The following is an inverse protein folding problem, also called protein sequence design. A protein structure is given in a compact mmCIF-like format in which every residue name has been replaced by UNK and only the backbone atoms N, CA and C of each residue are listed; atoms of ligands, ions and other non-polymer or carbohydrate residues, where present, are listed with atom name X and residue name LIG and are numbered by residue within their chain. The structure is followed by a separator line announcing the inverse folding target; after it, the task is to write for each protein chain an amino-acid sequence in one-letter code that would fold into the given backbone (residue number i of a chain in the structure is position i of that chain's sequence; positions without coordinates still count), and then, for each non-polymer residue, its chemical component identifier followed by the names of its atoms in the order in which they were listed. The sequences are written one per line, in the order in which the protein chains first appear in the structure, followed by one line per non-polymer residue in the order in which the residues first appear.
data_IF_746510492320
#
_entry.id   IF_746510492320
#
_cell.length_a   1.000
_cell.length_b   1.000
_cell.length_c   1.000
_cell.angle_alpha   90.00
_cell.angle_beta   90.00
_cell.angle_gamma   90.00
#
_symmetry.space_group_name_H-M   'P 1'
#
loop_
_entity.id
_entity.type
_entity.pdbx_description
1 polymer ?
#
# COMPACT_ATOMS: atom_id res chain seq x y z
N UNK A 1 8.61 -40.97 5.65
CA UNK A 1 8.11 -40.73 4.02
C UNK A 1 6.64 -39.89 4.58
N UNK A 2 6.82 -38.73 4.29
CA UNK A 2 5.88 -37.74 4.63
C UNK A 2 4.80 -37.92 3.57
N UNK A 3 3.67 -38.24 3.32
CA UNK A 3 2.89 -38.47 2.43
C UNK A 3 2.61 -37.11 1.63
N UNK A 4 2.25 -36.43 0.61
CA UNK A 4 1.52 -35.45 -0.16
C UNK A 4 0.27 -34.41 0.87
N UNK A 5 -0.05 -35.65 1.57
CA UNK A 5 -1.18 -34.84 2.08
C UNK A 5 -0.44 -33.85 3.52
N UNK A 6 1.03 -34.10 4.18
CA UNK A 6 1.38 -33.58 4.87
C UNK A 6 1.88 -32.89 4.44
N UNK A 7 2.60 -32.94 2.98
CA UNK A 7 3.57 -31.66 2.81
C UNK A 7 2.98 -30.52 2.49
N UNK A 8 1.69 -30.33 2.05
CA UNK A 8 0.80 -29.46 1.55
C UNK A 8 0.32 -28.82 2.92
N UNK A 9 0.29 -29.07 4.10
CA UNK A 9 -0.11 -28.86 5.60
C UNK A 9 0.67 -28.27 6.14
N UNK A 10 2.01 -28.44 5.84
CA UNK A 10 3.22 -28.35 6.45
C UNK A 10 3.92 -26.63 5.98
N UNK A 11 3.57 -26.58 4.41
CA UNK A 11 3.50 -25.72 3.60
C UNK A 11 2.74 -23.89 4.46
N UNK A 12 1.02 -24.45 4.15
CA UNK A 12 0.59 -23.91 4.71
C UNK A 12 0.34 -23.27 6.10
N UNK A 13 1.16 -24.34 6.87
CA UNK A 13 0.99 -23.73 8.42
C UNK A 13 2.60 -23.09 8.63
N UNK A 14 3.23 -23.34 7.61
CA UNK A 14 4.79 -22.44 7.81
C UNK A 14 4.13 -20.83 7.16
N UNK A 15 3.50 -20.82 6.15
CA UNK A 15 2.96 -19.36 5.69
C UNK A 15 2.16 -18.89 6.27
N UNK A 16 1.36 -19.61 7.49
CA UNK A 16 0.15 -18.96 7.87
C UNK A 16 0.73 -18.41 9.65
N UNK A 17 1.55 -19.08 9.91
CA UNK A 17 2.56 -18.59 11.57
C UNK A 17 3.54 -17.37 10.91
N UNK A 18 4.17 -17.23 9.79
CA UNK A 18 4.72 -15.99 8.90
C UNK A 18 4.08 -15.01 8.97
N UNK A 19 2.70 -15.05 8.04
CA UNK A 19 1.54 -14.01 8.23
C UNK A 19 1.27 -13.57 9.59
N UNK A 20 0.77 -14.52 10.22
CA UNK A 20 0.55 -14.14 11.80
C UNK A 20 0.95 -13.56 12.73
N UNK A 21 2.06 -13.55 12.82
CA UNK A 21 3.40 -13.17 13.56
C UNK A 21 3.80 -11.80 13.01
N UNK A 22 3.86 -11.60 11.26
CA UNK A 22 3.92 -10.27 11.05
C UNK A 22 2.96 -9.24 11.39
N UNK A 23 1.99 -9.48 11.06
CA UNK A 23 0.63 -9.14 11.60
C UNK A 23 0.44 -8.94 12.86
N UNK A 24 0.65 -9.54 13.93
CA UNK A 24 0.46 -9.20 14.90
C UNK A 24 2.01 -8.30 15.37
N UNK A 25 2.99 -8.34 15.30
CA UNK A 25 3.81 -7.29 15.19
C UNK A 25 3.60 -6.13 14.61
N UNK A 26 3.12 -5.81 13.32
CA UNK A 26 2.55 -4.55 12.97
C UNK A 26 1.15 -4.23 13.33
N UNK A 27 0.26 -4.94 14.13
CA UNK A 27 -0.72 -4.63 14.68
C UNK A 27 -0.26 -3.91 16.39
N UNK A 28 0.92 -4.25 17.30
CA UNK A 28 1.68 -4.08 18.20
C UNK A 28 2.50 -2.27 17.98
N UNK A 29 2.75 -2.32 16.31
CA UNK A 29 3.53 -1.39 16.66
C UNK A 29 2.44 -0.34 15.86
N UNK A 30 0.95 -0.57 15.49
CA UNK A 30 0.21 0.46 14.94
C UNK A 30 -0.46 1.02 16.10
N UNK A 31 -0.97 0.13 18.00
CA UNK A 31 -1.24 0.57 18.65
C UNK A 31 0.10 1.25 19.18
N UNK A 32 1.27 1.66 19.38
CA UNK A 32 2.10 1.88 19.94
C UNK A 32 2.48 3.51 18.76
N UNK A 33 2.11 3.44 17.76
CA UNK A 33 2.31 5.03 16.74
C UNK A 33 0.86 5.49 17.20
N UNK A 34 -0.10 5.04 17.53
CA UNK A 34 -1.60 5.66 18.16
C UNK A 34 -1.31 6.35 19.43
N UNK A 35 -0.74 5.58 20.73
CA UNK A 35 -0.25 6.03 21.65
C UNK A 35 0.54 7.03 21.43
N UNK A 36 1.57 7.58 20.50
CA UNK A 36 2.70 8.47 20.42
C UNK A 36 2.09 9.29 19.71
N UNK A 37 0.76 9.39 19.13
CA UNK A 37 0.35 10.44 18.25
C UNK A 37 1.64 10.17 16.91
N UNK A 38 2.10 8.94 16.54
CA UNK A 38 2.89 9.13 15.61
C UNK A 38 1.90 8.62 13.88
N UNK A 39 2.51 9.16 13.44
CA UNK A 39 1.30 9.09 11.70
C UNK A 39 1.42 7.57 11.25
N UNK A 40 0.76 6.68 11.25
CA UNK A 40 0.72 5.42 10.97
C UNK A 40 0.25 5.13 9.73
N UNK A 41 0.84 4.22 8.42
CA UNK A 41 0.34 3.85 7.04
C UNK A 41 0.58 2.80 7.18
N UNK A 42 -0.43 1.97 7.50
CA UNK A 42 -0.21 0.39 7.08
C UNK A 42 -1.47 -0.13 7.41
N UNK A 43 -2.51 -0.67 6.60
CA UNK A 43 -3.72 -0.90 6.66
C UNK A 43 -3.55 -2.55 6.03
N UNK A 44 -2.81 -3.00 6.07
CA UNK A 44 -2.91 -4.73 5.80
C UNK A 44 -3.17 -5.80 6.80
N UNK A 45 -2.67 -5.00 8.15
CA UNK A 45 -1.84 -6.03 9.22
C UNK A 45 -3.23 -6.97 9.84
N UNK A 46 -4.52 -6.70 9.73
CA UNK A 46 -6.11 -7.50 10.07
C UNK A 46 -6.02 -8.96 8.92
N UNK A 47 -5.76 -8.16 7.79
CA UNK A 47 -5.79 -9.04 6.44
C UNK A 47 -4.41 -10.09 7.17
N UNK A 48 -3.53 -9.82 6.99
CA UNK A 48 -2.55 -10.80 7.05
C UNK A 48 -2.87 -12.00 8.83
N UNK A 49 -3.11 -11.46 10.05
CA UNK A 49 -3.93 -12.06 10.75
C UNK A 49 -4.88 -12.98 10.48
N UNK A 50 -5.94 -12.71 10.02
CA UNK A 50 -7.11 -13.27 9.42
C UNK A 50 -6.40 -14.56 8.13
N UNK A 51 -5.77 -14.12 6.83
CA UNK A 51 -4.98 -15.20 6.66
C UNK A 51 -4.42 -15.91 6.91
N UNK A 52 -3.28 -16.05 8.30
CA UNK A 52 -3.03 -16.05 8.70
C UNK A 52 -3.37 -17.41 9.53
N UNK A 53 -4.57 -17.51 10.03
CA UNK A 53 -5.56 -18.76 10.90
C UNK A 53 -6.11 -19.02 10.29
N UNK A 54 -6.51 -18.54 8.84
CA UNK A 54 -7.34 -19.50 7.75
C UNK A 54 -6.39 -20.40 7.33
N UNK A 55 -4.86 -20.41 6.74
CA UNK A 55 -3.69 -21.26 6.84
C UNK A 55 -3.43 -22.07 7.50
N UNK A 56 -3.42 -21.95 8.67
CA UNK A 56 -2.88 -22.73 9.66
C UNK A 56 -4.28 -23.88 10.46
N UNK A 57 -5.30 -23.48 9.87
CA UNK A 57 -6.46 -24.24 9.51
C UNK A 57 -6.83 -25.17 8.54
N UNK A 58 -5.58 -24.96 7.57
CA UNK A 58 -5.87 -25.52 6.39
C UNK A 58 -6.86 -25.92 5.08
N UNK A 59 -7.38 -24.30 5.43
CA UNK A 59 -8.29 -24.14 4.06
C UNK A 59 -7.82 -23.67 2.93
N UNK A 60 -8.39 -24.92 2.42
CA UNK A 60 -7.96 -24.53 1.07
C UNK A 60 -8.82 -23.64 0.06
N UNK A 61 -10.06 -23.30 -0.11
CA UNK A 61 -10.27 -22.10 -0.22
C UNK A 61 -9.88 -20.73 -0.09
N UNK A 62 -9.32 -20.40 1.12
CA UNK A 62 -8.31 -19.53 1.37
C UNK A 62 -6.74 -19.49 1.21
N UNK A 63 -6.48 -20.11 0.87
CA UNK A 63 -5.04 -20.57 0.04
C UNK A 63 -5.56 -19.71 -1.20
N UNK A 64 -6.17 -20.38 -1.63
CA UNK A 64 -6.47 -19.61 -3.46
C UNK A 64 -6.77 -18.28 -3.52
N UNK A 65 -7.87 -17.55 -2.48
CA UNK A 65 -7.93 -15.99 -2.45
C UNK A 65 -6.87 -15.41 -1.84
N UNK A 66 -6.30 -15.91 -0.70
CA UNK A 66 -4.96 -15.08 -0.50
C UNK A 66 -4.32 -15.28 -1.49
N UNK A 67 -3.63 -16.05 -2.17
CA UNK A 67 -2.89 -16.35 -3.05
C UNK A 67 -3.10 -15.44 -3.96
N UNK A 68 -3.89 -15.45 -4.78
CA UNK A 68 -5.04 -14.13 -5.58
C UNK A 68 -4.61 -12.74 -5.20
N UNK A 69 -4.62 -12.67 -3.91
CA UNK A 69 -4.91 -11.37 -3.62
C UNK A 69 -2.97 -10.85 -3.27
N UNK A 70 -2.22 -11.82 -2.84
CA UNK A 70 -0.70 -11.63 -2.46
C UNK A 70 0.13 -10.91 -3.62
N UNK A 71 -0.73 -11.69 -5.17
CA UNK A 71 -0.08 -11.78 -6.17
C UNK A 71 -0.72 -10.06 -6.73
N UNK A 72 -1.49 -9.86 -6.72
CA UNK A 72 -2.44 -8.50 -6.22
C UNK A 72 -1.97 -7.20 -6.56
N UNK A 73 -1.41 -7.66 -4.65
CA UNK A 73 -0.73 -6.71 -4.07
C UNK A 73 0.84 -6.43 -4.72
N UNK A 74 1.31 -8.00 -4.40
CA UNK A 74 2.71 -7.40 -5.58
C UNK A 74 3.04 -6.91 -6.65
N UNK A 75 2.18 -7.17 -7.76
CA UNK A 75 2.11 -6.56 -8.51
C UNK A 75 1.55 -4.65 -9.05
N UNK A 76 0.82 -4.42 -8.11
CA UNK A 76 0.04 -3.28 -7.89
C UNK A 76 1.31 -2.48 -6.78
N UNK A 77 2.22 -2.87 -5.90
CA UNK A 77 2.85 -2.20 -5.30
C UNK A 77 4.30 -2.11 -6.32
N UNK A 78 4.79 -3.36 -7.09
CA UNK A 78 5.78 -3.37 -8.01
C UNK A 78 5.34 -2.04 -8.85
N UNK A 79 4.34 -2.08 -9.82
CA UNK A 79 4.00 -0.81 -10.15
C UNK A 79 3.55 0.55 -9.74
N UNK A 80 3.33 0.52 -8.96
CA UNK A 80 3.56 1.87 -7.93
C UNK A 80 4.85 2.23 -7.83
N UNK A 81 6.10 1.74 -7.83
CA UNK A 81 7.19 1.74 -7.60
C UNK A 81 7.56 2.54 -8.86
N UNK A 82 7.24 2.49 -9.90
CA UNK A 82 7.47 2.90 -11.41
C UNK A 82 6.59 4.11 -11.63
N UNK A 83 5.35 4.13 -11.02
CA UNK A 83 4.61 5.49 -11.30
C UNK A 83 4.56 6.36 -10.41
N UNK A 84 5.36 5.60 -9.12
CA UNK A 84 5.61 6.88 -7.76
C UNK A 84 6.28 8.50 -8.34
N UNK A 85 7.44 7.89 -9.18
CA UNK A 85 8.03 8.99 -9.22
C UNK A 85 7.88 10.46 -10.64
N UNK A 86 6.45 9.79 -11.15
CA UNK A 86 5.76 10.67 -12.38
C UNK A 86 4.85 11.57 -11.55
N UNK A 87 4.10 11.25 -10.23
CA UNK A 87 3.20 11.61 -9.26
C UNK A 87 3.61 12.88 -8.54
N UNK A 88 5.05 12.66 -8.29
CA UNK A 88 6.00 13.73 -7.58
C UNK A 88 6.67 14.41 -8.48
N UNK A 89 6.87 15.64 -8.02
CA UNK A 89 7.98 16.65 -8.87
C UNK A 89 9.43 15.96 -8.85
N UNK A 90 9.90 15.88 -9.56
CA UNK A 90 11.56 15.79 -9.14
C UNK A 90 11.93 16.12 -7.99
N UNK A 91 12.35 17.61 -7.75
CA UNK A 91 12.43 18.16 -7.34
C UNK A 91 12.08 18.49 -5.89
N UNK A 92 11.05 17.46 -5.40
CA UNK A 92 10.61 17.67 -4.22
C UNK A 92 11.21 16.39 -3.48
N UNK A 93 11.32 14.88 -4.48
CA UNK A 93 11.75 13.80 -4.44
C UNK A 93 13.61 13.93 -3.67
N UNK A 94 14.16 14.61 -4.90
CA UNK A 94 15.70 15.31 -4.07
C UNK A 94 15.91 15.64 -2.20
N UNK A 95 15.09 16.59 -2.74
CA UNK A 95 14.74 17.54 -1.27
C UNK A 95 14.49 16.65 -0.02
N UNK A 96 13.68 15.78 -0.28
CA UNK A 96 12.67 14.54 0.66
C UNK A 96 14.72 13.61 1.32
N UNK A 97 15.14 13.12 0.07
CA UNK A 97 16.01 12.08 0.21
C UNK A 97 17.31 12.91 0.73
N UNK A 98 17.19 14.10 0.69
CA UNK A 98 18.75 15.15 0.96
C UNK A 98 18.45 15.76 2.68
N UNK A 99 17.28 16.25 2.75
CA UNK A 99 16.27 16.55 4.37
C UNK A 99 16.83 15.27 5.04
N UNK A 100 16.08 13.81 4.97
CA UNK A 100 16.03 12.55 5.74
C UNK A 100 16.39 11.22 4.98
N UNK A 101 17.75 11.02 4.60
CA UNK A 101 18.15 10.00 4.19
C UNK A 101 17.90 8.76 5.03
N UNK A 102 18.18 9.07 6.29
CA UNK A 102 17.70 7.54 6.93
C UNK A 102 16.73 7.04 7.15
N UNK A 103 15.48 8.30 7.38
CA UNK A 103 13.91 7.76 6.94
C UNK A 103 13.58 6.78 5.52
N UNK A 104 14.25 7.65 4.34
CA UNK A 104 14.01 6.95 2.92
C UNK A 104 15.00 5.37 2.89
N UNK A 105 15.75 5.11 3.47
CA UNK A 105 16.61 4.02 3.49
C UNK A 105 15.38 3.63 4.40
N UNK A 106 14.83 3.81 4.99
CA UNK A 106 14.51 2.77 5.98
C UNK A 106 13.56 2.23 5.71
N UNK A 107 12.32 3.23 4.82
CA UNK A 107 11.16 3.27 3.86
C UNK A 107 11.40 2.17 2.71
N UNK A 108 12.83 2.40 1.96
CA UNK A 108 12.99 1.23 0.91
C UNK A 108 13.28 0.06 1.74
N UNK A 109 13.68 0.15 2.43
CA UNK A 109 13.96 -1.33 3.54
C UNK A 109 12.62 -1.71 3.13
N UNK A 110 11.54 -1.04 4.02
CA UNK A 110 10.31 -1.94 4.27
C UNK A 110 9.72 -1.88 3.08
N UNK A 111 9.69 -1.42 2.00
CA UNK A 111 9.52 -1.92 0.55
C UNK A 111 9.69 -2.87 0.05
N UNK A 112 11.30 -3.33 0.15
CA UNK A 112 11.87 -4.78 -0.19
C UNK A 112 11.61 -5.38 0.55
N UNK A 113 11.23 -5.13 1.81
CA UNK A 113 10.77 -6.50 2.92
C UNK A 113 9.10 -6.79 2.52
N UNK A 114 8.36 -6.01 2.48
CA UNK A 114 7.17 -6.34 2.02
C UNK A 114 7.16 -6.95 0.52
N UNK A 115 7.94 -6.23 -0.10
CA UNK A 115 8.03 -7.14 -1.85
C UNK A 115 8.53 -8.42 -1.57
N UNK A 116 9.53 -8.77 -1.03
CA UNK A 116 9.74 -10.45 -0.72
C UNK A 116 9.11 -11.00 0.22
N UNK A 117 8.45 -10.33 1.02
CA UNK A 117 7.61 -11.32 1.72
C UNK A 117 5.95 -11.64 0.97
N UNK A 118 5.22 -10.52 0.35
CA UNK A 118 4.29 -11.05 -0.65
C UNK A 118 4.97 -12.28 -1.87
N UNK A 119 6.06 -12.02 -2.59
CA UNK A 119 6.65 -12.98 -3.44
C UNK A 119 6.75 -14.31 -2.78
N UNK A 120 7.53 -14.07 -1.74
CA UNK A 120 7.48 -15.72 -0.62
C UNK A 120 6.03 -16.38 -0.40
N UNK A 121 5.30 -15.55 -0.31
CA UNK A 121 4.09 -16.22 0.10
C UNK A 121 3.32 -16.56 -1.15
N UNK A 122 3.55 -15.71 -2.42
CA UNK A 122 3.11 -15.94 -3.27
C UNK A 122 3.58 -17.68 -4.25
N UNK A 123 4.79 -17.42 -3.81
CA UNK A 123 5.85 -18.92 -4.43
C UNK A 123 5.11 -20.21 -3.36
N UNK A 124 5.45 -19.61 -1.87
CA UNK A 124 4.78 -20.82 -1.25
C UNK A 124 3.79 -21.72 -1.43
N UNK A 125 2.71 -20.90 -1.43
CA UNK A 125 1.11 -21.36 -1.86
C UNK A 125 1.02 -21.98 -3.34
N UNK A 126 2.05 -21.20 -4.43
CA UNK A 126 1.90 -21.70 -5.29
C UNK A 126 2.90 -23.55 -5.85
N UNK A 127 3.32 -23.84 -4.33
CA UNK A 127 4.02 -24.92 -4.55
C UNK A 127 3.07 -26.16 -5.33
N UNK A 128 3.81 -27.36 -6.02
CA UNK A 128 3.17 -28.41 -6.64
C UNK A 128 2.41 -29.40 -5.24
N UNK A 129 2.62 -29.67 -4.37
CA UNK A 129 1.57 -30.22 -3.12
C UNK A 129 0.38 -29.55 -2.65
N UNK A 130 0.62 -27.83 -2.74
CA UNK A 130 -0.74 -27.38 -2.52
C UNK A 130 -1.48 -27.17 -3.59
N UNK A 131 -0.85 -27.12 -5.29
CA UNK A 131 -2.04 -27.46 -6.11
C UNK A 131 -2.47 -28.62 -6.12
N UNK A 132 -1.76 -29.74 -5.94
CA UNK A 132 -2.30 -31.06 -5.89
C UNK A 132 -3.71 -31.48 -4.93
N UNK A 133 -3.36 -30.78 -3.60
CA UNK A 133 -4.52 -30.49 -2.77
C UNK A 133 -5.46 -29.96 -2.86
N UNK A 134 -5.50 -28.74 -3.90
CA UNK A 134 -6.56 -27.79 -4.57
C UNK A 134 -7.28 -28.66 -5.79
N UNK A 135 -6.34 -29.37 -6.77
CA UNK A 135 -7.49 -30.02 -7.52
C UNK A 135 -7.88 -31.23 -7.06
N UNK A 136 -7.04 -31.75 -6.14
CA UNK A 136 -7.33 -32.78 -5.44
C UNK A 136 -8.91 -32.75 -4.39
N UNK A 137 -8.92 -31.93 -3.71
CA UNK A 137 -9.92 -31.48 -3.19
C UNK A 137 -11.27 -31.10 -4.38
N UNK A 138 -11.08 -30.78 -5.77
CA UNK A 138 -12.35 -30.60 -6.72
C UNK A 138 -11.82 -29.09 -7.25
N UNK A 139 -11.08 -28.34 -7.07
CA UNK A 139 -11.12 -26.92 -6.47
C UNK A 139 -10.53 -26.34 -8.18
N UNK A 140 -10.44 -25.62 -8.84
CA UNK A 140 -10.17 -24.58 -10.15
C UNK A 140 -8.98 -23.98 -9.47
N UNK A 141 -8.07 -24.65 -10.35
CA UNK A 141 -6.73 -23.66 -10.04
C UNK A 141 -6.85 -22.78 -10.92
N UNK A 142 -6.82 -21.45 -10.28
CA UNK A 142 -6.89 -19.79 -10.58
C UNK A 142 -5.20 -19.50 -11.26
N UNK A 143 -5.60 -19.19 -12.72
CA UNK A 143 -4.50 -18.08 -13.44
C UNK A 143 -4.42 -16.97 -12.33
N UNK A 144 -2.42 -16.93 -12.55
CA UNK A 144 -2.00 -15.35 -11.49
C UNK A 144 -1.80 -14.27 -12.50
N UNK A 145 -2.31 -14.81 -13.97
CA UNK A 145 -2.02 -13.94 -14.76
C UNK A 145 -3.04 -12.45 -14.40
N UNK A 146 -3.95 -12.86 -14.14
CA UNK A 146 -5.09 -12.48 -14.30
C UNK A 146 -5.51 -11.40 -12.98
N UNK A 147 -5.01 -11.72 -11.34
CA UNK A 147 -4.68 -10.70 -10.44
C UNK A 147 -3.19 -9.85 -10.36
N UNK A 148 -2.57 -10.54 -11.44
CA UNK A 148 -1.15 -9.55 -11.65
C UNK A 148 -1.81 -8.24 -12.67
N UNK A 149 -2.34 -8.70 -13.69
CA UNK A 149 -2.70 -7.68 -14.63
C UNK A 149 -4.05 -6.60 -14.02
N UNK A 150 -4.59 -7.02 -12.91
CA UNK A 150 -5.48 -6.04 -12.39
C UNK A 150 -4.65 -5.16 -11.54
N UNK A 151 -4.01 -5.63 -10.66
CA UNK A 151 -2.70 -5.36 -9.57
C UNK A 151 -1.81 -3.66 -10.90
N UNK A 152 -1.89 -4.56 -12.01
CA UNK A 152 -1.00 -3.06 -13.03
C UNK A 152 -2.04 -2.34 -13.09
N UNK A 153 -3.19 -2.31 -13.91
CA UNK A 153 -4.46 -2.08 -14.35
C UNK A 153 -4.79 -0.76 -13.49
N UNK A 154 -4.88 -1.25 -12.00
CA UNK A 154 -5.37 -0.48 -10.83
C UNK A 154 -4.37 0.79 -10.50
N UNK A 155 -3.17 0.29 -10.63
CA UNK A 155 -2.33 1.40 -10.23
C UNK A 155 -1.75 2.38 -12.09
N UNK A 156 -2.04 1.35 -12.84
CA UNK A 156 -2.03 2.86 -14.31
C UNK A 156 -3.53 3.20 -14.21
N UNK A 157 -4.58 3.35 -13.99
CA UNK A 157 -5.74 3.80 -13.24
C UNK A 157 -5.37 5.25 -12.74
N UNK A 158 -5.08 5.05 -11.30
CA UNK A 158 -4.48 6.15 -10.35
C UNK A 158 -3.48 6.87 -10.73
N UNK A 159 -2.60 6.09 -11.45
CA UNK A 159 -1.54 7.09 -12.19
C UNK A 159 -2.08 8.44 -13.33
N UNK A 160 -3.54 8.16 -13.55
CA UNK A 160 -3.93 8.61 -15.08
C UNK A 160 -5.01 10.13 -13.87
N UNK A 161 -5.63 9.28 -12.94
CA UNK A 161 -6.94 10.13 -12.63
C UNK A 161 -6.63 10.95 -11.57
N UNK A 162 -5.36 10.45 -10.34
CA UNK A 162 -4.57 11.49 -9.66
C UNK A 162 -4.41 12.65 -10.47
N UNK A 163 -3.29 12.45 -11.41
CA UNK A 163 -2.81 14.13 -11.70
C UNK A 163 -4.13 14.73 -12.62
N UNK A 164 -4.86 14.05 -13.12
CA UNK A 164 -6.22 15.15 -13.10
C UNK A 164 -7.00 15.49 -12.17
N UNK A 165 -7.43 14.59 -11.16
CA UNK A 165 -8.14 15.19 -10.10
C UNK A 165 -7.14 16.44 -9.56
N UNK A 166 -5.59 16.23 -9.23
CA UNK A 166 -5.12 17.21 -8.25
C UNK A 166 -4.34 18.33 -9.26
N UNK A 167 -4.95 18.32 -10.34
CA UNK A 167 -4.09 19.66 -11.53
C UNK A 167 -5.44 20.62 -11.55
N UNK A 168 -6.72 20.51 -11.03
CA UNK A 168 -7.75 21.31 -11.59
C UNK A 168 -7.64 22.58 -11.18
N UNK A 169 -9.04 23.35 -10.96
CA UNK A 169 -8.81 24.74 -10.37
C UNK A 169 -9.04 24.69 -8.76
N UNK A 170 -9.22 23.96 -7.90
CA UNK A 170 -9.48 23.55 -7.05
C UNK A 170 -8.31 23.19 -6.18
N UNK A 171 -7.37 22.59 -7.19
CA UNK A 171 -5.98 22.47 -6.70
C UNK A 171 -4.90 24.16 -6.47
N UNK A 172 -5.66 24.64 -7.57
CA UNK A 172 -4.77 26.11 -8.16
C UNK A 172 -5.21 26.79 -6.68
N UNK A 173 -6.84 27.02 -5.99
CA UNK A 173 -7.09 27.95 -5.27
C UNK A 173 -6.20 27.18 -3.55
N UNK A 174 -6.13 25.91 -3.72
CA UNK A 174 -5.65 24.94 -2.77
C UNK A 174 -4.17 25.82 -2.36
N UNK A 175 -3.19 25.75 -3.62
CA UNK A 175 -2.26 26.28 -3.22
C UNK A 175 -2.17 27.55 -3.25
N UNK A 176 -2.79 28.56 -3.90
CA UNK A 176 -2.77 30.49 -3.19
C UNK A 176 -2.78 30.40 -1.68
N UNK A 177 -4.28 29.44 -0.99
CA UNK A 177 -4.53 29.24 0.37
C UNK A 177 -3.17 28.92 0.86
N UNK A 178 -2.45 27.95 0.99
CA UNK A 178 -1.10 27.87 1.30
C UNK A 178 0.01 28.48 1.64
N UNK A 179 0.25 28.70 0.12
CA UNK A 179 1.10 30.50 0.04
C UNK A 179 0.85 31.62 0.96
N UNK A 180 -0.37 32.06 1.49
CA UNK A 180 -0.93 32.97 1.52
C UNK A 180 -0.14 32.69 3.39
N UNK A 181 -0.34 31.67 3.89
CA UNK A 181 0.35 30.89 4.98
C UNK A 181 1.22 30.63 5.11
N UNK A 182 2.32 30.48 4.55
CA UNK A 182 3.93 30.48 4.67
C UNK A 182 4.39 31.34 3.97
N UNK A 183 4.24 32.35 2.75
CA UNK A 183 4.75 33.50 2.88
C UNK A 183 5.43 32.93 1.07
N UNK A 184 6.19 34.02 0.71
CA UNK A 184 6.95 34.11 -0.67
C UNK A 184 8.53 32.86 -0.41
N UNK A 185 8.82 31.67 -1.47
CA UNK A 185 10.04 31.01 -0.92
C UNK A 185 9.90 29.58 -0.87
N UNK A 186 8.46 29.06 -0.86
CA UNK A 186 8.16 27.86 -1.24
C UNK A 186 7.69 27.05 -2.47
N UNK A 187 7.97 26.07 -2.79
CA UNK A 187 7.36 25.17 -4.10
C UNK A 187 6.15 24.97 -3.29
N UNK A 188 5.07 24.48 -4.06
CA UNK A 188 4.06 23.91 -3.85
C UNK A 188 3.06 23.08 -5.02
N UNK A 189 3.11 21.74 -4.28
CA UNK A 189 2.29 20.60 -4.75
C UNK A 189 1.00 19.96 -3.83
N UNK A 190 -0.36 19.81 -5.00
CA UNK A 190 -1.46 19.34 -3.95
C UNK A 190 -1.04 17.98 -3.36
N UNK A 191 -0.47 17.74 -2.31
CA UNK A 191 -0.58 15.74 -2.57
C UNK A 191 -1.84 15.29 -2.23
N UNK A 192 -2.95 15.86 -1.12
CA UNK A 192 -4.42 15.48 -1.32
C UNK A 192 -5.32 16.26 -1.61
N UNK A 193 -6.72 15.81 -2.32
CA UNK A 193 -7.66 16.88 -2.11
C UNK A 193 -8.95 16.01 -1.91
N UNK A 194 -10.21 16.88 -0.85
CA UNK A 194 -11.16 15.57 -0.22
C UNK A 194 -11.85 16.67 -0.55
N UNK A 195 -13.03 16.45 -1.35
CA UNK A 195 -14.53 17.50 -1.53
C UNK A 195 -15.25 16.90 -1.06
N UNK A 196 -16.56 17.31 0.11
CA UNK A 196 -17.62 16.88 0.66
C UNK A 196 -18.68 17.65 0.49
N UNK A 197 -19.57 17.26 -0.32
CA UNK A 197 -20.56 17.83 -0.80
C UNK A 197 -22.12 17.02 -0.09
N UNK A 198 -22.12 18.17 1.20
CA UNK A 198 -23.65 18.04 1.63
C UNK A 198 -24.74 18.68 1.30
N UNK A 199 -25.80 18.19 1.78
CA UNK A 199 -26.89 19.54 1.58
C UNK A 199 -27.01 20.86 2.22
N UNK A 200 -25.55 21.20 2.83
CA UNK A 200 -25.41 22.40 3.42
C UNK A 200 -24.15 23.53 2.76
N UNK A 201 -23.53 22.60 1.28
CA UNK A 201 -22.84 23.84 0.76
C UNK A 201 -21.70 21.87 0.45
N UNK A 202 -20.84 22.68 -0.72
CA UNK A 202 -19.81 22.05 -0.46
C UNK A 202 -18.27 22.31 -0.10
N UNK A 203 -17.82 21.65 0.96
CA UNK A 203 -16.86 22.16 1.49
C UNK A 203 -15.54 21.12 0.90
N UNK A 204 -14.04 21.61 0.78
CA UNK A 204 -13.05 21.01 0.13
C UNK A 204 -11.95 21.11 1.05
N UNK A 205 -11.49 20.06 1.58
CA UNK A 205 -10.22 19.82 2.36
C UNK A 205 -9.10 19.60 1.56
N UNK A 206 -7.96 19.87 1.43
CA UNK A 206 -6.43 19.31 0.84
C UNK A 206 -5.24 19.88 1.55
N UNK A 207 -4.37 18.64 1.01
CA UNK A 207 -3.09 18.78 1.88
C UNK A 207 -2.11 18.93 0.70
N UNK A 208 -1.48 20.08 0.75
CA UNK A 208 -0.46 21.09 0.21
C UNK A 208 1.15 20.90 0.48
N UNK A 209 1.65 19.91 0.13
CA UNK A 209 3.41 19.98 0.33
C UNK A 209 4.09 21.14 -0.28
N UNK A 210 4.59 21.22 0.81
CA UNK A 210 5.27 22.98 0.46
C UNK A 210 6.98 22.31 0.93
N UNK A 211 8.08 23.00 -0.25
CA UNK A 211 9.38 22.49 0.07
C UNK A 211 9.96 23.68 0.07
N UNK A 212 11.23 23.74 0.23
CA UNK A 212 12.25 24.59 -0.21
C UNK A 212 13.47 23.79 0.11
N UNK A 213 15.00 24.54 -0.33
CA UNK A 213 16.32 23.84 -0.17
C UNK A 213 16.30 22.78 1.12
N UNK A 214 15.72 23.86 2.34
CA UNK A 214 15.67 23.31 3.78
C UNK A 214 14.95 22.32 4.52
N UNK A 215 14.13 23.01 4.11
CA UNK A 215 12.55 21.91 4.86
C UNK A 215 11.39 21.41 3.42
N UNK A 216 11.12 20.54 3.99
CA UNK A 216 9.22 19.92 3.91
C UNK A 216 8.55 20.05 4.66
N UNK A 217 7.36 20.88 4.26
CA UNK A 217 5.88 20.65 5.04
C UNK A 217 5.14 20.45 4.63
N UNK A 218 3.74 20.05 5.40
CA UNK A 218 2.44 19.68 4.69
C UNK A 218 1.67 20.34 5.40
N UNK A 219 1.30 21.42 4.51
CA UNK A 219 0.24 22.40 5.01
C UNK A 219 -1.52 22.06 4.94
N UNK A 220 -2.34 21.52 5.90
CA UNK A 220 -3.66 21.16 5.68
C UNK A 220 -5.04 23.00 5.37
N UNK A 221 -5.35 22.93 4.05
CA UNK A 221 -6.13 24.02 4.01
C UNK A 221 -7.50 23.61 3.43
N UNK A 222 -8.78 24.43 4.23
CA UNK A 222 -10.16 24.19 3.66
C UNK A 222 -10.73 25.50 3.09
N UNK A 223 -12.17 25.20 2.65
CA UNK A 223 -12.63 26.35 2.27
C UNK A 223 -14.24 25.70 2.65
N UNK A 224 -14.97 26.52 2.52
CA UNK A 224 -16.64 26.10 2.14
C UNK A 224 -16.76 27.29 0.95
N UNK A 225 -17.47 25.97 -0.27
CA UNK A 225 -18.20 26.61 -1.56
C UNK A 225 -19.48 26.73 -1.40
#
# INVERSE_FOLDING_TARGET
MKTMSDQHLSILKRVGWVLLLVGVIDIAYMIYCISNSISYSSSLNIFAVIAGVFLLRGNLRAVAIIRWFTVFMLAAMLSMMVVWPVLQPWDLTRTQFRLNPSGTVLWLAFIAFAAGLLFWVARELGRDPVRTAITGAGRKWRDMRVPAASGVALVALLGVLLPMFLGGETANRAKAMAEQQLGPGYRLHVSSLHVVSNAQGKTVSSVVTAWNANEVKNVSVSWRE
#
